data_IF_775997324343
#
_entry.id   IF_775997324343
#
_cell.length_a   1.000
_cell.length_b   1.000
_cell.length_c   1.000
_cell.angle_alpha   90.00
_cell.angle_beta   90.00
_cell.angle_gamma   90.00
#
_symmetry.space_group_name_H-M   'P 1'
#
loop_
_entity.id
_entity.type
_entity.pdbx_description
1 polymer ?
#
# COMPACT_ATOMS: atom_id res chain seq x y z
N UNK A 1 -35.75 11.92 2.61
CA UNK A 1 -34.90 11.90 1.25
C UNK A 1 -33.20 11.93 1.78
N UNK A 2 -32.31 11.37 1.47
CA UNK A 2 -32.33 9.68 1.22
C UNK A 2 -30.98 9.11 2.02
N UNK A 3 -31.01 8.02 2.96
CA UNK A 3 -29.84 7.92 3.65
C UNK A 3 -28.66 7.01 2.85
N UNK A 4 -27.60 7.17 2.63
CA UNK A 4 -26.66 6.40 2.26
C UNK A 4 -25.64 6.32 2.73
N UNK A 5 -26.45 4.95 3.84
CA UNK A 5 -25.43 4.29 4.16
C UNK A 5 -25.07 3.14 3.06
N UNK A 6 -23.59 2.87 3.09
CA UNK A 6 -23.12 1.62 2.72
C UNK A 6 -21.26 2.03 3.16
N UNK A 7 -21.13 1.12 3.80
CA UNK A 7 -20.80 -0.21 3.92
C UNK A 7 -18.79 -0.35 3.66
N UNK A 8 -18.27 -0.80 4.52
CA UNK A 8 -17.00 -0.80 4.94
C UNK A 8 -16.74 -2.43 6.31
N UNK A 9 -17.06 -2.40 5.66
CA UNK A 9 -16.49 -4.26 6.66
C UNK A 9 -16.85 -4.69 7.55
N UNK A 10 -17.16 -5.19 8.71
CA UNK A 10 -17.03 -6.32 9.34
C UNK A 10 -15.65 -7.30 8.50
N UNK A 11 -14.78 -7.45 9.67
CA UNK A 11 -13.99 -8.54 9.23
C UNK A 11 -13.07 -9.19 10.66
N UNK A 12 -13.98 -10.22 10.61
CA UNK A 12 -13.94 -11.59 11.29
C UNK A 12 -12.44 -11.78 11.33
N UNK A 13 -11.64 -11.71 12.64
CA UNK A 13 -10.48 -12.38 12.95
C UNK A 13 -9.63 -13.30 12.33
N UNK A 14 -9.25 -13.56 11.41
CA UNK A 14 -8.59 -14.34 10.14
C UNK A 14 -6.98 -13.28 9.85
N UNK A 15 -6.06 -13.45 11.02
CA UNK A 15 -4.93 -12.26 10.93
C UNK A 15 -4.09 -12.62 10.04
N UNK A 16 -3.90 -13.41 9.39
CA UNK A 16 -3.07 -13.70 8.62
C UNK A 16 -3.35 -13.43 6.73
N UNK A 17 -4.57 -13.70 6.75
CA UNK A 17 -4.72 -13.73 5.20
C UNK A 17 -5.50 -12.09 5.42
N UNK A 18 -5.52 -11.62 6.26
CA UNK A 18 -6.15 -10.12 6.36
C UNK A 18 -4.97 -9.10 6.21
N UNK A 19 -3.47 -9.48 7.18
CA UNK A 19 -2.64 -9.08 6.80
C UNK A 19 -2.21 -8.91 5.37
N UNK A 20 -2.17 -10.20 4.71
CA UNK A 20 -1.27 -10.11 3.23
C UNK A 20 -2.30 -9.23 1.97
N UNK A 21 -3.61 -9.64 2.55
CA UNK A 21 -4.27 -8.82 1.79
C UNK A 21 -4.33 -7.15 1.99
N UNK A 22 -3.83 -7.01 3.58
CA UNK A 22 -3.51 -5.34 3.57
C UNK A 22 -2.24 -5.24 2.79
N UNK A 23 -1.52 -6.20 2.86
CA UNK A 23 -0.12 -5.40 2.89
C UNK A 23 0.21 -5.42 1.29
N UNK A 24 -0.60 -6.59 0.38
CA UNK A 24 -0.95 -6.05 -1.33
C UNK A 24 -1.61 -5.12 -1.52
N UNK A 25 -2.21 -4.44 -1.02
CA UNK A 25 -2.59 -3.15 -0.95
C UNK A 25 -2.44 -1.93 -1.02
N UNK A 26 -1.34 -1.94 0.68
CA UNK A 26 -0.38 -1.23 0.60
C UNK A 26 0.42 -1.08 -0.52
N UNK A 27 1.07 -2.11 -1.00
CA UNK A 27 1.79 -2.13 -1.44
C UNK A 27 1.71 -1.60 -3.07
N UNK A 28 0.13 -1.51 -3.52
CA UNK A 28 -0.13 -1.23 -5.00
C UNK A 28 -0.26 0.31 -4.67
N UNK A 29 -0.92 0.50 -3.22
CA UNK A 29 -0.80 2.35 -3.26
C UNK A 29 0.04 3.03 -3.27
N UNK A 30 1.46 2.38 -2.70
CA UNK A 30 2.36 2.96 -2.73
C UNK A 30 3.28 2.80 -3.91
N UNK A 31 3.05 1.88 -5.11
CA UNK A 31 3.30 1.98 -6.39
C UNK A 31 2.49 3.17 -6.59
N UNK A 32 1.50 3.20 -6.89
CA UNK A 32 0.76 4.35 -7.55
C UNK A 32 1.22 5.65 -7.16
N UNK A 33 1.48 5.75 -5.97
CA UNK A 33 1.58 7.24 -5.40
C UNK A 33 2.94 7.48 -6.27
N UNK A 34 4.19 6.57 -6.14
CA UNK A 34 5.35 6.72 -6.70
C UNK A 34 5.14 7.18 -8.03
N UNK A 35 4.76 6.38 -8.95
CA UNK A 35 4.57 6.98 -10.13
C UNK A 35 3.72 7.85 -10.81
N UNK A 36 2.68 8.67 -10.18
CA UNK A 36 1.82 9.65 -9.98
C UNK A 36 3.43 10.65 -9.97
N UNK A 37 4.03 10.89 -8.87
CA UNK A 37 5.38 11.67 -8.33
C UNK A 37 6.36 11.45 -9.46
N UNK A 38 6.69 10.35 -9.78
CA UNK A 38 7.31 10.16 -11.14
C UNK A 38 7.16 10.95 -12.28
N UNK A 39 5.97 10.99 -12.59
CA UNK A 39 4.74 11.72 -14.03
C UNK A 39 5.33 13.12 -13.42
N UNK A 40 5.89 13.55 -12.64
CA UNK A 40 6.42 14.87 -12.64
C UNK A 40 7.13 15.68 -13.08
N UNK A 41 7.05 16.43 -14.58
CA UNK A 41 8.26 16.68 -15.15
C UNK A 41 9.23 17.35 -14.28
N UNK A 42 8.88 18.39 -13.32
CA UNK A 42 9.91 19.00 -12.66
C UNK A 42 9.39 18.96 -11.33
N UNK A 43 9.69 17.81 -10.43
CA UNK A 43 9.84 17.34 -9.10
C UNK A 43 10.81 18.41 -8.41
N UNK A 44 9.98 19.16 -7.22
CA UNK A 44 10.83 19.79 -6.49
C UNK A 44 11.18 18.64 -5.41
N UNK A 45 12.31 19.86 -4.49
CA UNK A 45 13.30 18.36 -3.60
C UNK A 45 12.89 17.81 -2.57
N UNK A 46 11.54 18.50 -2.48
CA UNK A 46 10.49 17.70 -1.44
C UNK A 46 9.71 16.66 -1.95
N UNK A 47 9.58 16.42 -3.36
CA UNK A 47 8.56 15.64 -4.41
C UNK A 47 9.61 14.59 -4.65
N UNK A 48 10.80 14.99 -4.78
CA UNK A 48 12.00 13.68 -4.75
C UNK A 48 12.05 13.16 -3.11
N UNK A 49 12.15 13.64 -2.40
CA UNK A 49 12.79 13.58 -1.18
C UNK A 49 11.73 12.42 -0.61
N UNK A 50 10.13 12.56 -1.02
CA UNK A 50 9.38 11.87 -1.22
C UNK A 50 9.41 10.34 -1.69
N UNK A 51 9.47 10.73 -3.21
CA UNK A 51 9.71 9.68 -3.64
C UNK A 51 11.01 8.56 -3.44
N UNK A 52 11.85 8.99 -2.56
CA UNK A 52 12.75 8.35 -1.93
C UNK A 52 12.42 7.18 -0.69
N UNK A 53 11.54 8.35 0.09
CA UNK A 53 10.96 7.83 0.98
C UNK A 53 9.47 6.41 0.76
N UNK A 54 9.03 6.56 -0.20
CA UNK A 54 7.98 5.71 -0.63
C UNK A 54 8.87 4.37 -1.28
N UNK A 55 9.37 4.74 -2.20
CA UNK A 55 10.29 3.83 -2.72
C UNK A 55 10.86 2.36 -1.56
N UNK A 56 11.35 3.49 -0.66
CA UNK A 56 11.92 2.89 1.01
C UNK A 56 10.53 1.42 1.54
N UNK A 57 9.58 2.55 1.87
CA UNK A 57 8.43 2.39 2.25
C UNK A 57 7.94 1.06 1.06
N UNK A 58 7.86 1.14 0.22
CA UNK A 58 7.27 0.23 -1.10
C UNK A 58 8.23 -1.35 -0.47
N UNK A 59 9.82 -1.20 -0.71
CA UNK A 59 10.17 -2.10 -0.30
C UNK A 59 10.32 -2.85 0.66
N UNK A 60 10.10 -2.46 2.04
CA UNK A 60 9.59 -2.66 3.47
C UNK A 60 8.84 -3.48 3.16
N UNK A 61 7.20 -3.14 2.47
CA UNK A 61 6.07 -3.76 2.51
C UNK A 61 6.45 -5.05 1.85
N UNK A 62 7.09 -4.81 0.66
CA UNK A 62 7.46 -5.45 -0.34
C UNK A 62 7.94 -6.99 0.39
N UNK A 63 9.02 -7.23 1.33
CA UNK A 63 10.34 -8.17 1.93
C UNK A 63 8.54 -8.36 3.37
N UNK A 64 7.57 -7.91 3.80
CA UNK A 64 6.85 -8.36 4.64
C UNK A 64 5.90 -9.69 3.96
N UNK A 65 5.76 -8.84 2.62
CA UNK A 65 4.59 -9.49 2.37
C UNK A 65 5.27 -10.94 1.67
N UNK A 66 6.61 -10.78 1.30
CA UNK A 66 7.20 -12.25 0.64
C UNK A 66 7.66 -12.98 2.30
N UNK A 67 8.09 -12.17 3.31
CA UNK A 67 8.22 -13.38 3.96
C UNK A 67 6.55 -13.96 4.54
N UNK A 68 5.56 -13.26 3.97
CA UNK A 68 3.94 -13.78 5.27
C UNK A 68 3.83 -14.74 3.93
N UNK A 69 3.98 -14.66 2.30
CA UNK A 69 3.45 -15.73 1.46
C UNK A 69 4.55 -17.29 1.69
N UNK A 70 6.01 -16.90 2.35
CA UNK A 70 6.95 -17.97 2.44
C UNK A 70 5.91 -18.79 3.80
N UNK A 71 5.63 -18.42 4.36
CA UNK A 71 5.55 -18.44 5.78
C UNK A 71 3.85 -19.80 5.76
N UNK A 72 3.12 -19.28 4.75
CA UNK A 72 1.84 -19.73 3.89
C UNK A 72 2.10 -20.55 3.36
N UNK A 73 3.04 -21.10 2.78
CA UNK A 73 3.13 -21.69 1.86
C UNK A 73 4.17 -23.67 2.76
#
# INVERSE_FOLDING_TARGET
>A
MTAAEENGQHQEVTVEPDELQRLKAEHAHLKEKISTLEELRFPSDREESQIKQLKKEKLSVKEKLTKLQFKNS
#
